data_IF_795095701846
#
_entry.id   IF_795095701846
#
_cell.length_a   1.000
_cell.length_b   1.000
_cell.length_c   1.000
_cell.angle_alpha   90.00
_cell.angle_beta   90.00
_cell.angle_gamma   90.00
#
_symmetry.space_group_name_H-M   'P 1'
#
loop_
_entity.id
_entity.type
_entity.pdbx_description
1 polymer ?
#
# COMPACT_ATOMS: atom_id res chain seq x y z
N UNK A 1 -8.21 -23.02 -1.88
CA UNK A 1 -8.20 -21.38 -1.75
C UNK A 1 -8.45 -20.68 -0.98
N UNK A 2 -9.50 -21.00 0.36
CA UNK A 2 -9.73 -20.44 1.25
C UNK A 2 -8.66 -19.57 1.86
N UNK A 3 -7.41 -20.65 2.71
CA UNK A 3 -6.24 -20.27 3.56
C UNK A 3 -5.48 -19.06 3.28
N UNK A 4 -5.43 -18.63 2.09
CA UNK A 4 -4.45 -17.63 1.81
C UNK A 4 -5.01 -16.70 1.93
N UNK A 5 -6.61 -16.05 1.09
CA UNK A 5 -7.61 -15.26 1.75
C UNK A 5 -7.49 -14.86 2.97
N UNK A 6 -8.09 -15.94 3.68
CA UNK A 6 -7.88 -15.71 4.96
C UNK A 6 -7.18 -15.30 6.20
N UNK A 7 -5.73 -15.67 5.42
CA UNK A 7 -4.64 -15.26 5.94
C UNK A 7 -4.26 -13.49 5.45
N UNK A 8 -4.55 -13.35 4.09
CA UNK A 8 -4.66 -11.59 4.07
C UNK A 8 -5.17 -10.77 4.65
N UNK A 9 -6.62 -11.28 4.97
CA UNK A 9 -7.81 -10.26 5.87
C UNK A 9 -7.25 -10.49 7.14
N UNK A 10 -7.25 -11.37 7.57
CA UNK A 10 -7.00 -11.40 8.96
C UNK A 10 -5.21 -10.22 8.80
N UNK A 11 -3.96 -10.55 8.18
CA UNK A 11 -2.93 -9.44 8.24
C UNK A 11 -3.26 -8.09 7.85
N UNK A 12 -4.40 -7.52 6.71
CA UNK A 12 -5.00 -6.28 6.50
C UNK A 12 -6.09 -6.02 7.82
N UNK A 13 -6.86 -6.45 8.73
CA UNK A 13 -7.21 -6.56 9.47
C UNK A 13 -6.54 -5.94 11.31
N UNK A 14 -4.95 -7.34 11.31
CA UNK A 14 -4.44 -7.12 12.27
C UNK A 14 -3.62 -5.39 11.76
N UNK A 15 -3.14 -4.96 10.61
CA UNK A 15 -2.64 -3.62 10.32
C UNK A 15 -3.73 -2.89 10.66
N UNK A 16 -4.73 -2.72 10.50
CA UNK A 16 -5.89 -1.73 10.26
C UNK A 16 -5.86 -1.26 12.05
N UNK A 17 -6.11 -2.95 13.06
CA UNK A 17 -6.17 -2.51 14.39
C UNK A 17 -4.87 -1.78 14.92
N UNK A 18 -3.70 -2.27 14.34
CA UNK A 18 -2.65 -1.18 15.02
C UNK A 18 -2.56 0.00 14.13
N UNK A 19 -2.77 0.36 13.30
CA UNK A 19 -2.98 1.63 12.65
C UNK A 19 -4.17 2.68 14.25
N UNK A 20 -5.23 1.83 14.09
CA UNK A 20 -6.24 2.55 14.85
C UNK A 20 -5.77 2.82 16.27
N UNK A 21 -5.20 1.91 16.73
CA UNK A 21 -4.67 1.97 18.31
C UNK A 21 -3.23 3.02 18.15
N UNK A 22 -2.39 3.15 17.67
CA UNK A 22 -0.85 3.97 17.51
C UNK A 22 -2.26 5.30 17.02
N UNK A 23 -2.95 5.32 16.11
CA UNK A 23 -3.57 7.00 16.19
C UNK A 23 -4.65 7.33 17.47
N UNK A 24 -5.19 6.35 17.92
CA UNK A 24 -5.52 6.98 18.99
C UNK A 24 -4.52 7.42 19.94
N UNK A 25 -3.28 6.79 20.14
CA UNK A 25 -2.26 6.56 21.27
C UNK A 25 -1.83 8.11 21.39
N UNK A 26 -1.60 8.35 19.88
CA UNK A 26 -0.80 10.06 19.41
C UNK A 26 -1.88 10.83 19.86
N UNK A 27 -3.25 10.43 19.58
CA UNK A 27 -4.47 11.54 20.11
C UNK A 27 -4.39 11.85 21.40
N UNK A 28 -4.15 10.72 22.34
CA UNK A 28 -4.22 10.97 24.00
C UNK A 28 -2.79 11.45 24.21
N UNK A 29 -1.60 11.33 23.68
CA UNK A 29 -0.17 12.51 24.40
C UNK A 29 -0.63 13.32 23.73
N UNK A 30 -1.09 13.84 22.46
CA UNK A 30 -1.57 15.14 22.04
C UNK A 30 -2.02 15.80 23.12
N UNK A 31 -3.24 15.43 23.31
CA UNK A 31 -4.40 15.74 24.79
C UNK A 31 -2.98 16.45 26.14
N UNK A 32 -2.63 14.96 26.18
CA UNK A 32 -1.60 15.52 27.55
C UNK A 32 -0.31 15.99 27.56
N UNK A 33 0.05 16.81 26.22
CA UNK A 33 1.04 18.08 26.23
C UNK A 33 0.06 19.25 25.90
N UNK A 34 -1.15 19.30 26.12
CA UNK A 34 -1.92 20.36 25.53
C UNK A 34 -2.71 20.53 24.26
N UNK A 35 -2.45 20.07 23.49
CA UNK A 35 -3.20 19.92 22.13
C UNK A 35 -4.09 20.27 22.12
N UNK A 36 -5.02 21.06 20.96
CA UNK A 36 -6.12 21.15 21.29
C UNK A 36 -6.67 19.74 20.82
N UNK A 37 -8.28 19.27 20.45
CA UNK A 37 -8.65 18.84 20.29
C UNK A 37 -8.91 18.71 18.26
N UNK A 38 -9.03 17.68 17.59
CA UNK A 38 -8.82 17.94 16.26
C UNK A 38 -10.14 18.18 16.00
N UNK A 39 -10.30 18.83 14.95
CA UNK A 39 -11.89 19.57 14.46
C UNK A 39 -12.16 17.94 13.41
N UNK A 40 -13.72 18.47 13.33
CA UNK A 40 -14.52 17.12 12.94
C UNK A 40 -13.45 17.32 11.31
N UNK A 41 -13.63 18.59 10.71
CA UNK A 41 -12.88 18.62 9.36
C UNK A 41 -11.45 17.69 9.06
N UNK A 42 -10.87 18.24 10.32
CA UNK A 42 -8.79 17.21 10.10
C UNK A 42 -9.28 15.49 10.80
N UNK A 43 -10.33 14.99 11.28
CA UNK A 43 -10.58 13.50 11.08
C UNK A 43 -10.97 13.03 9.78
N UNK A 44 -12.27 14.65 8.90
CA UNK A 44 -12.49 13.84 7.57
C UNK A 44 -10.98 14.02 6.79
N UNK A 45 -10.48 14.61 6.92
CA UNK A 45 -9.07 14.92 5.70
C UNK A 45 -8.10 13.58 6.41
N UNK A 46 -8.03 13.30 7.25
CA UNK A 46 -7.29 12.61 7.97
C UNK A 46 -7.77 11.34 7.26
N UNK A 47 -9.01 10.78 7.82
CA UNK A 47 -9.31 9.38 6.95
C UNK A 47 -9.55 9.03 5.63
N UNK A 48 -9.87 10.02 4.75
CA UNK A 48 -9.74 10.50 3.72
C UNK A 48 -8.46 10.26 2.73
N UNK A 49 -7.67 10.89 3.72
CA UNK A 49 -5.83 10.64 3.33
C UNK A 49 -5.21 9.23 3.29
N UNK A 50 -5.82 8.36 4.22
CA UNK A 50 -5.73 7.19 4.76
C UNK A 50 -6.23 6.27 3.79
N UNK A 51 -7.27 6.58 3.08
CA UNK A 51 -8.57 6.11 2.41
C UNK A 51 -8.20 6.02 0.64
N UNK A 52 -7.41 7.36 0.77
CA UNK A 52 -6.64 7.11 -1.12
C UNK A 52 -5.29 6.98 -0.94
N UNK A 53 -4.62 7.10 0.49
CA UNK A 53 -3.22 5.99 0.00
C UNK A 53 -3.16 4.63 0.04
N UNK A 54 -4.09 3.82 0.78
CA UNK A 54 -4.20 2.79 0.84
C UNK A 54 -4.82 2.16 -0.46
N UNK A 55 -6.20 3.08 -0.95
CA UNK A 55 -6.56 2.83 -2.33
C UNK A 55 -5.45 2.89 -3.40
N UNK A 56 -4.27 3.87 -3.20
CA UNK A 56 -4.23 4.22 -4.42
C UNK A 56 -3.10 3.15 -4.87
N UNK A 57 -2.00 2.90 -3.15
CA UNK A 57 -1.25 1.43 -3.29
C UNK A 57 -1.67 0.20 -4.17
N UNK A 58 -3.08 -0.11 -3.46
CA UNK A 58 -3.56 -1.09 -3.72
C UNK A 58 -4.18 -1.24 -5.44
N UNK A 59 -4.37 -0.17 -6.24
CA UNK A 59 -4.43 0.30 -7.56
C UNK A 59 -3.24 0.05 -8.40
N UNK A 60 -2.46 0.96 -7.89
CA UNK A 60 -0.96 0.80 -8.75
C UNK A 60 -0.32 -0.84 -8.82
N UNK A 61 -0.93 -1.34 -7.50
CA UNK A 61 -0.27 -2.86 -7.67
C UNK A 61 -0.84 -4.11 -8.41
N UNK A 62 -2.39 -3.54 -8.28
CA UNK A 62 -3.22 -4.31 -9.50
C UNK A 62 -2.72 -4.08 -10.40
N UNK A 63 -2.54 -2.65 -11.15
CA UNK A 63 -1.87 -2.16 -12.67
C UNK A 63 -0.44 -3.24 -12.74
N UNK A 64 0.47 -3.53 -11.80
CA UNK A 64 1.58 -3.81 -11.95
C UNK A 64 1.05 -5.52 -12.63
N UNK A 65 0.73 -5.92 -11.40
CA UNK A 65 -0.24 -7.47 -12.38
C UNK A 65 -0.47 -7.40 -13.35
N UNK A 66 -1.84 -6.50 -13.80
CA UNK A 66 -2.17 -6.56 -15.13
C UNK A 66 -1.39 -6.44 -15.88
N UNK A 67 -0.64 -5.49 -15.93
CA UNK A 67 0.81 -5.41 -16.64
C UNK A 67 1.61 -6.48 -17.09
N UNK A 68 1.89 -7.13 -15.93
CA UNK A 68 2.43 -8.40 -16.04
C UNK A 68 1.85 -9.76 -16.79
N UNK A 69 0.15 -9.89 -16.81
CA UNK A 69 -0.51 -10.75 -16.87
C UNK A 69 -0.58 -10.24 -19.02
N UNK A 70 -0.69 -9.26 -19.21
CA UNK A 70 -0.73 -8.39 -20.40
C UNK A 70 0.49 -9.02 -21.47
N UNK A 71 1.70 -9.04 -20.70
CA UNK A 71 2.89 -9.41 -21.39
C UNK A 71 3.58 -8.11 -21.76
N UNK A 72 3.25 -6.47 -21.35
CA UNK A 72 3.75 -5.42 -21.58
C UNK A 72 4.82 -5.27 -21.26
N UNK A 73 5.88 -6.08 -19.85
CA UNK A 73 6.89 -6.20 -19.13
C UNK A 73 7.69 -7.12 -19.44
N UNK A 74 7.40 -7.79 -20.74
CA UNK A 74 7.99 -8.34 -21.57
C UNK A 74 8.64 -8.12 -22.74
N UNK A 75 7.76 -6.87 -23.36
CA UNK A 75 8.28 -6.06 -24.55
C UNK A 75 9.32 -4.67 -24.34
N UNK A 76 9.58 -4.82 -23.00
CA UNK A 76 10.69 -3.70 -23.16
C UNK A 76 12.23 -3.90 -23.64
N UNK A 77 12.83 -3.32 -23.91
CA UNK A 77 14.06 -3.34 -25.07
C UNK A 77 15.17 -3.95 -23.41
N UNK A 78 15.83 -4.25 -23.53
CA UNK A 78 16.42 -5.00 -22.62
C UNK A 78 17.80 -4.52 -22.81
N UNK A 79 18.60 -3.79 -23.89
CA UNK A 79 19.97 -3.63 -24.03
C UNK A 79 20.65 -3.40 -23.12
N UNK A 80 20.34 -2.51 -22.31
CA UNK A 80 21.15 -1.87 -21.83
C UNK A 80 21.28 -2.48 -20.36
N UNK A 81 20.85 -4.12 -20.19
CA UNK A 81 20.74 -4.92 -18.79
C UNK A 81 21.89 -5.42 -19.20
N UNK A 82 23.44 -4.97 -18.12
CA UNK A 82 24.58 -5.19 -18.19
C UNK A 82 24.62 -7.12 -17.75
N UNK A 83 22.98 -7.38 -17.07
CA UNK A 83 23.14 -8.93 -16.48
C UNK A 83 22.64 -10.16 -17.82
N UNK A 84 22.20 -9.62 -18.89
CA UNK A 84 21.62 -10.07 -20.41
C UNK A 84 22.83 -10.31 -21.07
N UNK A 85 23.88 -11.24 -21.20
CA UNK A 85 24.26 -11.80 -22.02
C UNK A 85 24.07 -11.74 -23.26
N UNK A 86 24.67 -11.52 -24.34
CA UNK A 86 24.73 -11.14 -25.78
C UNK A 86 23.64 -13.02 -26.19
N UNK A 87 22.60 -11.94 -27.24
CA UNK A 87 22.20 -12.72 -27.36
C UNK A 87 22.67 -14.09 -28.35
N UNK A 88 22.68 -15.34 -28.31
CA UNK A 88 23.12 -16.34 -29.06
C UNK A 88 22.38 -16.64 -29.93
N UNK A 89 22.75 -16.31 -31.07
CA UNK A 89 22.52 -17.40 -32.22
C UNK A 89 22.81 -18.46 -32.48
N UNK A 90 22.12 -19.24 -32.02
CA UNK A 90 21.87 -20.70 -32.52
C UNK A 90 20.95 -21.67 -33.44
#
# INVERSE_FOLDING_TARGET
MNARIVRICLVALLGLAISAVATWGLNLFWLAIGGGALPLHGWIAMGLGVVGTVGLAYGLMALAFKSHREGWDDRVDNSLDPGHGPFKDD
#
